data_IF_338494365900
#
_entry.id   IF_338494365900
#
_cell.length_a   1.000
_cell.length_b   1.000
_cell.length_c   1.000
_cell.angle_alpha   90.00
_cell.angle_beta   90.00
_cell.angle_gamma   90.00
#
_symmetry.space_group_name_H-M   'P 1'
#
loop_
_entity.id
_entity.type
_entity.pdbx_description
1 polymer ?
#
# COMPACT_ATOMS: atom_id res chain seq x y z
N UNK A 1 4.46 14.44 -0.73
CA UNK A 1 3.68 12.86 0.49
C UNK A 1 2.16 13.71 0.04
N UNK A 2 2.05 12.70 -0.28
CA UNK A 2 0.23 12.11 -0.73
C UNK A 2 -0.04 11.17 0.35
N UNK A 3 -1.24 11.32 0.17
CA UNK A 3 -2.89 10.53 1.13
C UNK A 3 -3.46 9.79 0.71
N UNK A 4 -3.70 8.55 0.24
CA UNK A 4 -4.98 7.74 -0.16
C UNK A 4 -5.40 6.89 1.20
N UNK A 5 -6.89 6.77 0.34
CA UNK A 5 -7.51 5.90 1.25
C UNK A 5 -8.20 4.58 0.13
N UNK A 6 -7.87 3.31 0.75
CA UNK A 6 -7.83 2.38 0.09
C UNK A 6 -9.05 1.25 0.70
N UNK A 7 -10.17 1.07 0.24
CA UNK A 7 -10.83 -0.07 0.95
C UNK A 7 -10.34 -1.11 0.50
N UNK A 8 -10.44 -1.79 1.49
CA UNK A 8 -10.32 -3.55 1.33
C UNK A 8 -11.17 -4.77 1.78
N UNK A 9 -11.55 -6.08 1.58
CA UNK A 9 -12.18 -6.70 2.28
C UNK A 9 -11.42 -7.96 2.82
N UNK A 10 -11.61 -8.21 4.48
CA UNK A 10 -10.89 -9.35 4.94
C UNK A 10 -11.37 -9.73 5.65
N UNK A 11 -11.44 -10.85 5.37
CA UNK A 11 -12.42 -12.01 6.44
C UNK A 11 -14.41 -11.98 6.03
N UNK A 12 -14.48 -11.21 4.79
CA UNK A 12 -16.14 -10.77 4.56
C UNK A 12 -16.56 -9.61 5.01
N UNK A 13 -15.30 -8.51 6.33
CA UNK A 13 -15.43 -7.55 6.76
C UNK A 13 -14.87 -6.37 5.51
N UNK A 14 -15.22 -5.08 5.29
CA UNK A 14 -14.83 -4.32 4.68
C UNK A 14 -13.84 -3.49 6.15
N UNK A 15 -12.75 -3.06 5.08
CA UNK A 15 -12.04 -2.15 6.08
C UNK A 15 -11.41 -1.10 5.31
N UNK A 16 -10.80 0.39 5.70
CA UNK A 16 -9.94 0.98 5.39
C UNK A 16 -8.63 1.22 5.72
N UNK A 17 -7.98 1.53 4.58
CA UNK A 17 -6.45 1.76 5.06
C UNK A 17 -6.06 3.15 5.05
N UNK A 18 -5.16 3.57 5.19
CA UNK A 18 -4.66 4.82 5.12
C UNK A 18 -3.78 4.64 5.12
N UNK A 19 -3.17 5.47 3.67
CA UNK A 19 -1.62 5.05 2.86
C UNK A 19 -1.36 6.42 2.86
N UNK A 20 -0.06 6.59 3.46
CA UNK A 20 0.97 7.59 3.22
C UNK A 20 2.04 7.55 2.31
N UNK A 21 2.25 8.70 1.08
CA UNK A 21 3.41 8.49 0.31
C UNK A 21 4.58 9.40 1.60
N UNK A 22 6.07 8.41 1.29
CA UNK A 22 7.43 8.74 1.82
C UNK A 22 7.45 10.28 1.02
N UNK A 23 8.85 10.62 1.34
CA UNK A 23 9.46 11.57 0.41
C UNK A 23 9.92 11.48 -0.95
N UNK A 24 10.16 10.51 -1.43
CA UNK A 24 10.68 10.37 -2.74
C UNK A 24 9.66 9.10 -3.36
N UNK A 25 8.14 8.90 -2.73
CA UNK A 25 7.00 8.38 -3.35
C UNK A 25 7.90 6.87 -3.50
N UNK A 26 8.90 6.35 -2.97
CA UNK A 26 9.30 4.73 -2.96
C UNK A 26 8.98 3.85 -2.12
N UNK A 27 8.16 4.56 -0.78
CA UNK A 27 7.74 3.76 0.59
C UNK A 27 6.47 4.29 0.84
N UNK A 28 5.65 3.68 0.77
CA UNK A 28 4.34 4.13 1.73
C UNK A 28 4.06 3.34 3.33
N UNK A 29 3.72 3.72 3.80
CA UNK A 29 3.09 3.85 5.12
C UNK A 29 1.36 3.36 5.29
N UNK A 30 1.18 2.36 5.78
CA UNK A 30 -0.13 1.65 5.62
C UNK A 30 -0.45 2.08 7.35
N UNK A 31 -1.54 2.31 7.49
CA UNK A 31 -2.37 2.26 8.71
C UNK A 31 -3.75 1.90 8.45
N UNK A 32 -4.12 0.91 9.69
CA UNK A 32 -5.94 0.76 10.03
C UNK A 32 -6.26 1.29 11.16
N UNK A 33 -7.17 2.16 11.26
CA UNK A 33 -7.45 2.70 12.29
C UNK A 33 -6.95 3.75 13.25
N UNK A 34 -5.90 4.82 12.39
CA UNK A 34 -4.90 5.24 13.10
C UNK A 34 -3.88 4.48 13.57
N UNK A 35 -3.34 2.72 13.39
CA UNK A 35 -2.55 2.32 14.30
C UNK A 35 -1.74 1.49 12.85
N UNK A 36 -0.33 1.87 12.68
CA UNK A 36 0.56 1.80 11.61
C UNK A 36 0.49 -0.07 11.72
N UNK A 37 0.47 -0.55 10.36
CA UNK A 37 0.18 -1.90 10.23
C UNK A 37 1.45 -2.47 9.34
N UNK A 38 2.86 -1.61 8.93
CA UNK A 38 3.49 -2.03 7.79
C UNK A 38 3.64 -0.66 6.71
N UNK A 39 4.85 -1.14 5.78
CA UNK A 39 4.65 -0.37 4.81
C UNK A 39 4.73 -1.31 3.44
N UNK A 40 4.41 -0.72 2.51
CA UNK A 40 4.92 -1.34 0.98
C UNK A 40 5.76 -0.31 0.32
N UNK A 41 6.35 -0.72 -0.90
CA UNK A 41 7.54 -0.57 -1.55
C UNK A 41 7.83 -0.74 -3.05
N UNK A 42 8.13 -0.20 -3.95
CA UNK A 42 8.26 -0.66 -5.04
C UNK A 42 9.62 -0.09 -5.56
N UNK A 43 9.61 -1.21 -6.68
CA UNK A 43 11.20 -1.14 -7.12
C UNK A 43 10.79 -1.38 -8.89
N UNK A 44 11.25 -0.61 -9.71
CA UNK A 44 11.17 -0.71 -11.20
C UNK A 44 12.28 -1.49 -11.63
N UNK A 45 11.68 -2.98 -12.28
CA UNK A 45 12.80 -3.29 -12.60
C UNK A 45 12.14 -3.89 -14.35
N UNK A 46 13.17 -3.61 -15.38
CA UNK A 46 12.61 -3.57 -16.73
C UNK A 46 11.83 -2.93 -16.75
N UNK A 47 11.33 -1.64 -16.78
CA UNK A 47 9.85 -0.89 -16.94
C UNK A 47 9.01 -1.89 -16.14
N UNK A 48 8.41 -2.61 -15.52
CA UNK A 48 7.70 -2.97 -14.39
C UNK A 48 8.08 -2.59 -13.29
N UNK A 49 6.66 -2.24 -12.54
CA UNK A 49 6.31 -1.66 -11.07
C UNK A 49 6.72 -3.20 -10.54
N UNK A 50 7.28 -3.30 -9.31
CA UNK A 50 6.77 -4.69 -8.39
C UNK A 50 7.05 -3.90 -7.29
N UNK A 51 5.37 -3.75 -6.44
CA UNK A 51 5.50 -3.82 -5.02
C UNK A 51 5.82 -5.03 -3.94
N UNK A 52 6.33 -4.44 -3.14
CA UNK A 52 6.74 -5.48 -2.10
C UNK A 52 6.28 -5.06 -0.55
N UNK A 53 6.41 -5.87 0.29
CA UNK A 53 6.39 -5.81 1.87
C UNK A 53 7.18 -6.64 2.57
N UNK A 54 7.99 -6.57 3.78
CA UNK A 54 8.55 -7.34 4.44
C UNK A 54 7.29 -7.54 5.85
N UNK A 55 5.90 -6.85 5.53
CA UNK A 55 4.96 -7.23 6.62
C UNK A 55 4.22 -8.15 6.19
N UNK A 56 4.22 -9.47 7.12
CA UNK A 56 3.43 -10.41 6.38
C UNK A 56 1.33 -10.25 6.37
N UNK A 57 1.10 -8.97 7.24
CA UNK A 57 -0.16 -9.07 6.83
C UNK A 57 -0.84 -8.20 5.83
N UNK A 58 0.66 -7.44 5.16
CA UNK A 58 0.30 -6.78 3.87
C UNK A 58 0.77 -7.66 2.97
N UNK A 59 1.51 -8.61 2.53
CA UNK A 59 1.67 -9.41 1.80
C UNK A 59 0.49 -10.51 0.63
N UNK A 60 -0.48 -10.13 1.83
CA UNK A 60 -1.77 -10.89 -0.21
C UNK A 60 -2.50 -9.46 -0.31
N UNK A 61 -2.34 -8.10 0.10
CA UNK A 61 -3.21 -6.74 -0.74
C UNK A 61 -1.27 -5.94 -1.11
N UNK A 62 -0.53 -6.03 -0.96
CA UNK A 62 0.78 -5.07 -1.40
C UNK A 62 0.22 -4.76 -2.83
N UNK A 63 0.31 -6.05 -4.19
CA UNK A 63 0.16 -5.37 -5.07
C UNK A 63 -0.79 -4.92 -5.39
N UNK A 64 -2.15 -5.18 -4.71
CA UNK A 64 -3.38 -4.35 -4.83
C UNK A 64 -3.09 -3.15 -4.59
N UNK A 65 -2.84 -2.63 -3.35
CA UNK A 65 -2.57 -1.41 -2.76
C UNK A 65 -1.97 -0.75 -3.96
N UNK A 66 -0.41 -1.36 -3.96
CA UNK A 66 0.20 -0.76 -5.21
C UNK A 66 -0.10 -0.35 -6.71
N UNK A 67 -1.37 -1.20 -7.17
CA UNK A 67 -1.72 -1.22 -8.63
C UNK A 67 -2.41 0.35 -8.08
N UNK A 68 -3.48 0.30 -7.42
CA UNK A 68 -4.70 1.11 -7.17
C UNK A 68 -3.87 2.42 -6.93
N UNK A 69 -2.42 2.59 -6.40
CA UNK A 69 -2.08 3.99 -6.52
C UNK A 69 -1.08 4.07 -7.18
N UNK A 70 -0.90 3.46 -8.18
CA UNK A 70 -0.56 3.52 -10.05
C UNK A 70 -1.97 4.25 -10.76
N UNK A 71 -3.11 3.55 -10.50
CA UNK A 71 -4.31 3.96 -11.42
C UNK A 71 -4.74 5.24 -10.61
N UNK A 72 -4.38 5.72 -9.53
CA UNK A 72 -4.86 7.04 -8.51
C UNK A 72 -4.00 7.91 -9.28
N UNK A 73 -2.89 7.98 -9.58
CA UNK A 73 -2.07 8.87 -10.12
C UNK A 73 -2.01 9.12 -11.51
#
# INVERSE_FOLDING_TARGET
>A
MEQYIYEDEYRGQKRNLLILSGEDDTSYRVFLDAKFIGSISHEINDELVIWKTEYNILKPIAGKIGKWIEDSN
#
